data_IF_890464563689
#
_entry.id   IF_890464563689
#
_cell.length_a   1.000
_cell.length_b   1.000
_cell.length_c   1.000
_cell.angle_alpha   90.00
_cell.angle_beta   90.00
_cell.angle_gamma   90.00
#
_symmetry.space_group_name_H-M   'P 1'
#
loop_
_entity.id
_entity.type
_entity.pdbx_description
1 polymer ?
#
# COMPACT_ATOMS: atom_id res chain seq x y z
N UNK A 1 53.60 -82.49 -28.28
CA UNK A 1 54.25 -81.30 -28.91
C UNK A 1 53.97 -80.35 -28.01
N UNK A 2 54.86 -80.36 -26.67
CA UNK A 2 54.39 -79.19 -25.69
C UNK A 2 55.27 -77.75 -26.30
N UNK A 3 54.77 -76.90 -26.11
CA UNK A 3 55.81 -75.51 -26.65
C UNK A 3 55.63 -75.09 -24.82
N UNK A 4 57.15 -74.62 -25.12
CA UNK A 4 57.62 -73.86 -24.23
C UNK A 4 57.73 -72.89 -24.45
N UNK A 5 56.80 -72.35 -23.04
CA UNK A 5 56.76 -70.43 -22.71
C UNK A 5 58.02 -69.98 -22.31
N UNK A 6 58.74 -69.02 -23.38
CA UNK A 6 60.03 -68.15 -22.59
C UNK A 6 59.90 -67.66 -21.64
N UNK A 7 60.35 -67.96 -20.13
CA UNK A 7 60.90 -66.99 -19.37
C UNK A 7 61.34 -65.78 -19.13
N UNK A 8 60.90 -64.45 -18.68
CA UNK A 8 61.43 -63.05 -19.05
C UNK A 8 62.44 -62.68 -17.97
N UNK A 9 63.54 -62.53 -18.18
CA UNK A 9 64.24 -62.43 -16.83
C UNK A 9 63.50 -60.90 -15.75
N UNK A 10 64.03 -60.97 -14.73
CA UNK A 10 63.37 -60.60 -13.61
C UNK A 10 63.62 -58.82 -14.60
N UNK A 11 62.58 -57.66 -14.36
CA UNK A 11 63.33 -56.31 -14.62
C UNK A 11 64.26 -55.54 -13.65
N UNK A 12 65.00 -54.41 -14.10
CA UNK A 12 65.71 -53.90 -13.68
C UNK A 12 65.33 -53.04 -13.08
N UNK A 13 65.64 -53.20 -11.48
CA UNK A 13 64.54 -52.04 -10.92
C UNK A 13 64.81 -50.36 -10.88
N UNK A 14 64.12 -49.59 -11.25
CA UNK A 14 64.13 -47.99 -11.59
C UNK A 14 64.69 -47.28 -10.47
N UNK A 15 66.03 -46.27 -10.72
CA UNK A 15 66.34 -45.74 -10.05
C UNK A 15 65.18 -44.98 -9.13
N UNK A 16 65.66 -45.43 -7.98
CA UNK A 16 65.14 -44.78 -6.61
C UNK A 16 65.64 -42.84 -6.77
N UNK A 17 64.49 -42.77 -7.10
CA UNK A 17 65.09 -40.84 -6.99
C UNK A 17 65.88 -40.52 -5.70
N UNK A 18 66.42 -39.12 -5.57
CA UNK A 18 67.55 -39.03 -4.27
C UNK A 18 66.29 -38.12 -3.51
N UNK A 19 66.15 -38.11 -2.28
CA UNK A 19 64.94 -37.92 -0.99
C UNK A 19 65.49 -36.27 -1.61
N UNK A 20 64.64 -35.70 -1.64
CA UNK A 20 64.25 -34.15 -1.69
C UNK A 20 65.77 -33.51 -0.47
N UNK A 21 66.70 -32.52 -0.36
CA UNK A 21 67.39 -31.75 0.39
C UNK A 21 66.81 -31.35 1.44
N UNK A 22 66.90 -30.83 2.35
CA UNK A 22 66.06 -29.86 3.95
C UNK A 22 65.91 -28.94 2.94
N UNK A 23 66.58 -28.11 1.82
CA UNK A 23 66.25 -26.60 1.64
C UNK A 23 65.39 -26.69 0.36
N UNK A 24 64.90 -27.82 -0.43
CA UNK A 24 64.32 -27.86 -1.61
C UNK A 24 63.28 -28.39 -0.90
N UNK A 25 62.43 -28.83 0.23
CA UNK A 25 61.41 -29.04 0.97
C UNK A 25 60.92 -27.52 1.79
N UNK A 26 62.13 -26.73 2.37
CA UNK A 26 61.76 -25.53 2.81
C UNK A 26 60.99 -24.85 1.85
N UNK A 27 61.78 -24.98 0.66
CA UNK A 27 61.26 -23.99 -0.86
C UNK A 27 59.77 -24.80 -1.55
N UNK A 28 59.67 -25.66 -0.95
CA UNK A 28 58.23 -26.17 -1.70
C UNK A 28 57.20 -25.74 -0.68
N UNK A 29 57.34 -26.12 0.81
CA UNK A 29 55.93 -25.45 1.61
C UNK A 29 56.18 -24.30 1.56
N UNK A 30 57.10 -23.09 1.65
CA UNK A 30 57.27 -21.68 1.10
C UNK A 30 55.84 -21.54 -0.04
N UNK A 31 56.05 -22.34 -1.15
CA UNK A 31 55.54 -22.05 -2.35
C UNK A 31 54.08 -22.57 -2.01
N UNK A 32 53.77 -23.76 -1.43
CA UNK A 32 52.61 -24.74 -1.00
C UNK A 32 52.16 -23.36 -0.08
N UNK A 33 52.29 -22.63 0.89
CA UNK A 33 51.87 -21.64 1.55
C UNK A 33 51.59 -20.19 0.77
N UNK A 34 52.48 -19.86 0.00
CA UNK A 34 52.15 -18.81 -0.89
C UNK A 34 50.77 -18.83 -1.45
N UNK A 35 50.91 -20.16 -1.78
CA UNK A 35 49.79 -20.45 -3.29
C UNK A 35 48.55 -20.47 -2.77
N UNK A 36 48.18 -21.46 -1.25
CA UNK A 36 47.16 -21.22 -0.22
C UNK A 36 46.65 -20.03 -0.06
N UNK A 37 47.93 -18.83 0.46
CA UNK A 37 47.27 -17.67 0.68
C UNK A 37 46.64 -16.63 -0.34
N UNK A 38 47.42 -17.27 -1.92
CA UNK A 38 46.76 -16.11 -3.35
C UNK A 38 45.37 -17.06 -3.39
N UNK A 39 44.94 -17.64 -3.06
CA UNK A 39 43.90 -18.74 -3.80
C UNK A 39 43.14 -18.29 -2.33
N UNK A 40 42.75 -18.26 -0.80
CA UNK A 40 42.32 -17.91 -0.09
C UNK A 40 41.53 -15.90 -0.24
N UNK A 41 43.35 -15.47 -1.01
CA UNK A 41 43.01 -13.75 -1.23
C UNK A 41 42.00 -14.03 -2.81
N UNK A 42 41.94 -14.84 -3.67
CA UNK A 42 41.28 -14.69 -4.80
C UNK A 42 39.90 -15.04 -4.20
N UNK A 43 39.58 -16.26 -3.24
CA UNK A 43 38.45 -16.66 -2.58
C UNK A 43 36.98 -15.47 -1.88
N UNK A 44 38.21 -14.78 -1.41
CA UNK A 44 37.79 -13.67 -0.75
C UNK A 44 37.35 -11.62 -1.37
N UNK A 45 38.44 -12.06 -2.81
CA UNK A 45 37.84 -11.07 -3.34
C UNK A 45 36.74 -11.23 -4.35
N UNK A 46 36.38 -12.55 -4.89
CA UNK A 46 35.21 -13.08 -5.55
C UNK A 46 34.17 -13.51 -4.65
N UNK A 47 34.27 -13.76 -3.29
CA UNK A 47 32.71 -13.52 -2.78
C UNK A 47 32.61 -12.15 -1.94
N UNK A 48 33.55 -10.64 -2.17
CA UNK A 48 33.21 -9.66 -2.00
C UNK A 48 32.91 -8.71 -3.20
N UNK A 49 33.06 -9.70 -4.33
CA UNK A 49 32.19 -8.79 -5.21
C UNK A 49 31.17 -9.43 -5.90
N UNK A 50 31.09 -10.60 -5.99
CA UNK A 50 29.93 -11.63 -5.66
C UNK A 50 28.42 -10.74 -4.75
N UNK A 51 29.11 -10.26 -3.20
CA UNK A 51 28.06 -9.80 -2.50
C UNK A 51 27.70 -8.10 -2.95
N UNK A 52 28.70 -7.19 -3.36
CA UNK A 52 28.55 -6.32 -3.98
C UNK A 52 27.80 -6.32 -5.57
N UNK A 53 27.96 -7.12 -6.20
CA UNK A 53 26.87 -7.31 -7.62
C UNK A 53 25.35 -7.51 -6.75
N UNK A 54 24.77 -8.73 -5.89
CA UNK A 54 23.93 -9.00 -5.60
C UNK A 54 23.25 -7.77 -5.03
N UNK A 55 24.15 -6.90 -3.55
CA UNK A 55 23.59 -5.55 -3.38
C UNK A 55 23.41 -4.84 -4.61
N UNK A 56 24.17 -4.41 -5.47
CA UNK A 56 23.55 -3.36 -6.82
C UNK A 56 22.50 -4.39 -7.63
N UNK A 57 22.53 -5.07 -7.31
CA UNK A 57 20.89 -5.84 -8.39
C UNK A 57 20.15 -5.83 -7.85
N UNK A 58 19.86 -5.80 -5.98
CA UNK A 58 18.85 -5.69 -5.16
C UNK A 58 18.23 -4.12 -5.29
N UNK A 59 19.26 -3.21 -5.05
CA UNK A 59 19.25 -1.76 -5.09
C UNK A 59 18.83 -0.94 -6.41
N UNK A 60 18.93 -2.01 -7.58
CA UNK A 60 18.52 -1.99 -8.85
C UNK A 60 17.32 -2.29 -8.86
N UNK A 61 16.20 -3.29 -8.45
CA UNK A 61 15.22 -3.75 -8.11
C UNK A 61 14.49 -2.81 -7.68
N UNK A 62 15.38 -2.13 -6.34
CA UNK A 62 14.18 -1.64 -6.00
C UNK A 62 14.21 -0.67 -6.20
N UNK A 63 14.99 0.04 -6.38
CA UNK A 63 14.73 1.25 -7.24
C UNK A 63 14.31 1.71 -8.77
N UNK A 64 14.22 0.33 -9.34
CA UNK A 64 13.43 -0.03 -10.96
C UNK A 64 12.08 -0.07 -10.63
N UNK A 65 11.43 -0.15 -9.14
CA UNK A 65 9.99 -0.42 -8.76
C UNK A 65 9.57 0.87 -7.85
N UNK A 66 10.63 1.61 -7.76
CA UNK A 66 9.90 3.02 -6.99
C UNK A 66 9.82 4.37 -8.26
N UNK A 67 10.24 3.97 -9.79
CA UNK A 67 10.42 4.71 -10.75
C UNK A 67 9.94 3.65 -11.56
N UNK A 68 8.42 3.54 -11.54
CA UNK A 68 7.86 2.48 -12.87
C UNK A 68 8.29 3.54 -13.73
N UNK A 69 8.58 3.16 -15.45
CA UNK A 69 9.01 3.42 -16.20
C UNK A 69 7.79 4.33 -16.90
N UNK A 70 7.79 5.58 -17.26
CA UNK A 70 7.11 6.15 -17.68
C UNK A 70 6.00 5.43 -18.82
N UNK A 71 5.16 4.74 -18.72
CA UNK A 71 4.78 3.66 -19.75
C UNK A 71 4.46 3.94 -20.93
N UNK A 72 5.12 3.51 -22.07
CA UNK A 72 4.66 3.69 -23.48
C UNK A 72 3.61 4.97 -23.78
N UNK A 73 4.10 5.31 -24.51
CA UNK A 73 2.98 6.60 -25.35
C UNK A 73 1.78 5.91 -26.04
N UNK A 74 1.64 4.76 -25.85
CA UNK A 74 0.14 3.69 -25.97
C UNK A 74 -0.73 4.34 -25.76
N UNK A 75 -2.11 4.39 -26.06
CA UNK A 75 -3.49 5.26 -25.32
C UNK A 75 -3.79 3.74 -24.44
N UNK A 76 -3.69 4.55 -22.99
CA UNK A 76 -4.54 3.44 -22.31
C UNK A 76 -5.72 3.97 -21.38
N UNK A 77 -6.74 2.86 -20.47
CA UNK A 77 -7.01 4.38 -19.19
C UNK A 77 -6.46 3.54 -17.86
N UNK A 78 -6.56 4.51 -17.17
CA UNK A 78 -5.21 4.68 -16.06
C UNK A 78 -6.30 3.90 -14.88
N UNK A 79 -5.99 2.97 -14.04
CA UNK A 79 -6.72 2.29 -13.00
C UNK A 79 -6.02 2.51 -11.58
N UNK A 80 -6.88 3.32 -10.71
CA UNK A 80 -6.73 3.13 -9.09
C UNK A 80 -7.76 2.73 -8.42
N UNK A 81 -7.42 1.51 -7.97
CA UNK A 81 -8.40 1.13 -6.98
C UNK A 81 -8.49 1.36 -5.36
N UNK A 82 -9.73 1.99 -5.08
CA UNK A 82 -10.02 1.79 -3.68
C UNK A 82 -10.95 0.38 -3.26
N UNK A 83 -10.22 -0.06 -2.38
CA UNK A 83 -10.86 -1.65 -1.82
C UNK A 83 -10.82 -1.30 -0.75
N UNK A 84 -11.83 -2.27 0.27
CA UNK A 84 -11.55 -1.94 1.92
C UNK A 84 -12.37 -1.00 2.51
N UNK A 85 -12.07 -1.02 3.77
CA UNK A 85 -11.96 -0.06 4.88
C UNK A 85 -10.69 1.03 4.43
N UNK A 86 -11.79 2.07 4.35
CA UNK A 86 -11.59 4.25 3.91
C UNK A 86 -10.46 4.46 5.41
N UNK A 87 -9.16 4.07 5.76
CA UNK A 87 -8.71 4.63 7.09
C UNK A 87 -7.22 4.68 6.65
N UNK A 88 -6.91 5.39 7.50
CA UNK A 88 -5.22 5.40 7.61
C UNK A 88 -4.25 4.07 8.22
N UNK A 89 -2.92 3.97 7.17
CA UNK A 89 -2.92 2.68 7.42
C UNK A 89 -3.15 1.73 6.79
N UNK A 90 -4.50 1.63 6.21
CA UNK A 90 -4.83 0.87 5.12
C UNK A 90 -4.33 1.15 3.50
N UNK A 91 -4.87 0.10 2.73
CA UNK A 91 -4.59 -0.07 1.36
C UNK A 91 -5.81 0.83 0.36
N UNK A 92 -6.94 1.34 1.53
CA UNK A 92 -7.92 2.04 1.39
C UNK A 92 -7.15 3.49 1.56
N UNK A 93 -5.72 4.03 2.04
CA UNK A 93 -5.83 5.43 2.66
C UNK A 93 -5.36 6.30 2.10
N UNK A 94 -5.83 7.38 2.17
CA UNK A 94 -5.96 8.76 1.19
C UNK A 94 -4.41 9.06 0.58
N UNK A 95 -3.53 8.62 1.56
CA UNK A 95 -1.93 8.99 1.01
C UNK A 95 -1.49 8.05 -0.28
N UNK A 96 -2.39 6.21 -0.11
CA UNK A 96 -1.90 5.90 -0.98
C UNK A 96 -2.85 6.05 -2.46
N UNK A 97 -4.11 6.77 -2.23
CA UNK A 97 -5.43 6.42 -3.53
C UNK A 97 -4.36 7.78 -3.95
N UNK A 98 -4.23 9.26 -3.33
CA UNK A 98 -3.56 10.49 -3.83
C UNK A 98 -2.49 10.31 -4.28
N UNK A 99 -1.52 9.01 -4.01
CA UNK A 99 -0.27 8.44 -5.22
C UNK A 99 -0.20 8.13 -6.13
N UNK A 100 -1.11 7.00 -5.66
CA UNK A 100 -1.53 6.22 -7.61
C UNK A 100 -2.43 7.30 -8.81
N UNK A 101 -3.46 8.58 -7.75
CA UNK A 101 -3.72 9.54 -8.56
C UNK A 101 -3.18 10.39 -9.24
N UNK A 102 -1.85 10.82 -8.62
CA UNK A 102 -0.97 11.80 -9.36
C UNK A 102 0.14 10.75 -10.30
N UNK A 103 0.11 9.93 -9.75
CA UNK A 103 0.49 9.07 -11.00
C UNK A 103 0.00 8.75 -12.35
N UNK A 104 -0.87 8.58 -12.07
CA UNK A 104 -2.43 8.26 -13.07
C UNK A 104 -2.51 9.26 -13.95
N UNK A 105 -2.54 10.56 -13.49
CA UNK A 105 -2.88 11.68 -13.90
C UNK A 105 -1.41 12.15 -14.94
N UNK A 106 -0.14 12.12 -14.21
CA UNK A 106 0.99 12.67 -14.83
C UNK A 106 1.22 12.07 -15.93
N UNK A 107 0.57 10.52 -16.16
CA UNK A 107 1.09 9.85 -17.39
C UNK A 107 0.21 10.56 -18.61
N UNK A 108 1.26 10.55 -19.72
CA UNK A 108 0.75 11.57 -21.49
C UNK A 108 -0.16 10.19 -21.91
N UNK A 109 0.17 8.99 -21.56
CA UNK A 109 -0.19 7.74 -22.36
C UNK A 109 -2.00 7.20 -21.82
N UNK A 110 -1.83 7.78 -20.75
CA UNK A 110 -3.67 7.10 -19.92
C UNK A 110 -4.69 8.77 -20.96
N UNK A 111 -5.62 8.25 -21.30
CA UNK A 111 -6.72 8.70 -22.02
C UNK A 111 -7.86 9.43 -20.90
N UNK A 112 -7.71 8.77 -19.43
CA UNK A 112 -8.52 8.99 -18.66
C UNK A 112 -7.95 8.48 -17.04
N UNK A 113 -8.75 8.81 -16.10
CA UNK A 113 -8.05 8.12 -14.71
C UNK A 113 -9.78 7.21 -14.19
N UNK A 114 -9.83 5.90 -14.25
CA UNK A 114 -10.77 5.56 -13.83
C UNK A 114 -10.32 4.48 -11.94
N UNK A 115 -11.17 5.37 -11.35
CA UNK A 115 -11.42 4.99 -9.99
C UNK A 115 -11.84 3.94 -9.73
N UNK A 116 -11.36 2.70 -9.30
CA UNK A 116 -12.71 1.48 -9.17
C UNK A 116 -13.12 1.24 -7.43
N UNK A 117 -14.34 1.02 -7.32
CA UNK A 117 -14.45 0.77 -5.95
C UNK A 117 -15.14 0.26 -5.72
N UNK A 118 -14.98 -1.00 -4.24
CA UNK A 118 -15.42 -1.54 -3.69
C UNK A 118 -15.32 -1.54 -1.83
N UNK A 119 -15.97 -0.71 -1.54
CA UNK A 119 -15.52 -0.49 -0.22
C UNK A 119 -17.05 0.41 0.57
N UNK A 120 -16.72 -0.41 1.59
CA UNK A 120 -18.26 0.55 2.34
C UNK A 120 -18.26 1.83 2.85
N UNK A 121 -16.75 2.52 2.70
CA UNK A 121 -16.41 3.88 3.28
C UNK A 121 -15.47 3.83 4.66
N UNK A 122 -15.46 4.61 5.35
CA UNK A 122 -14.71 4.31 6.98
C UNK A 122 -14.79 6.27 6.74
N UNK A 123 -13.09 6.58 7.31
CA UNK A 123 -13.10 7.96 7.85
C UNK A 123 -13.85 8.87 6.83
N UNK A 124 -14.16 9.73 7.71
CA UNK A 124 -14.49 11.10 6.20
C UNK A 124 -13.33 12.08 5.82
N UNK A 125 -11.72 12.04 6.76
CA UNK A 125 -11.22 12.70 6.74
C UNK A 125 -10.36 12.56 5.54
N UNK A 126 -9.87 11.05 5.29
CA UNK A 126 -9.47 10.11 4.36
C UNK A 126 -10.06 10.80 3.32
N UNK A 127 -11.53 10.51 3.30
CA UNK A 127 -12.33 10.48 2.05
C UNK A 127 -12.17 12.43 1.65
N UNK A 128 -12.65 13.66 2.25
CA UNK A 128 -12.25 14.85 2.01
C UNK A 128 -10.93 14.83 1.26
N UNK A 129 -9.26 14.07 2.07
CA UNK A 129 -8.64 14.63 1.51
C UNK A 129 -8.37 14.14 -0.13
N UNK A 130 -8.77 12.73 -0.30
CA UNK A 130 -9.08 11.96 -1.27
C UNK A 130 -9.92 12.85 -2.80
N UNK A 131 -10.88 13.48 -2.28
CA UNK A 131 -12.04 14.18 -2.62
C UNK A 131 -11.40 15.79 -3.65
N UNK A 132 -11.14 15.78 -2.28
CA UNK A 132 -10.24 17.49 -2.61
C UNK A 132 -9.02 17.44 -3.82
N UNK A 133 -8.11 16.15 -3.42
CA UNK A 133 -7.37 15.80 -4.59
C UNK A 133 -7.84 15.77 -6.04
N UNK A 134 -8.84 14.85 -6.07
CA UNK A 134 -9.70 14.29 -7.23
C UNK A 134 -10.00 16.29 -8.03
N UNK A 135 -10.70 17.20 -7.19
CA UNK A 135 -11.27 18.02 -7.96
C UNK A 135 -9.19 19.32 -8.13
N UNK A 136 -8.92 19.29 -7.81
CA UNK A 136 -7.84 19.54 -7.83
C UNK A 136 -6.99 19.20 -9.07
N UNK A 137 -6.42 17.90 -9.34
CA UNK A 137 -5.68 16.96 -10.26
C UNK A 137 -6.90 17.32 -11.52
N UNK A 138 -8.19 17.36 -11.39
CA UNK A 138 -8.86 17.41 -12.53
C UNK A 138 -8.65 18.89 -13.33
N UNK A 139 -8.60 19.86 -12.37
CA UNK A 139 -8.64 21.23 -12.91
C UNK A 139 -7.04 21.80 -13.80
N UNK A 140 -5.92 20.69 -13.35
CA UNK A 140 -4.47 21.08 -13.33
C UNK A 140 -4.21 20.02 -14.78
N UNK A 141 -5.35 19.24 -15.30
CA UNK A 141 -4.98 17.97 -16.34
C UNK A 141 -5.92 18.19 -16.96
N UNK A 142 -6.35 18.01 -17.91
CA UNK A 142 -7.10 17.99 -19.19
C UNK A 142 -7.82 16.79 -19.16
N UNK A 143 -8.08 15.72 -18.74
CA UNK A 143 -8.26 14.66 -18.25
C UNK A 143 -9.25 13.72 -17.15
N UNK A 144 -10.41 13.22 -18.14
CA UNK A 144 -11.65 12.76 -17.65
C UNK A 144 -11.50 12.03 -16.81
N UNK A 145 -11.87 12.02 -15.45
CA UNK A 145 -12.22 10.69 -14.01
C UNK A 145 -13.57 10.50 -13.92
N UNK A 146 -13.54 8.98 -14.33
CA UNK A 146 -14.89 7.97 -13.83
C UNK A 146 -14.67 7.18 -13.07
N UNK A 147 -15.54 6.76 -11.92
CA UNK A 147 -16.00 5.81 -10.55
C UNK A 147 -16.51 4.87 -11.18
N UNK A 148 -16.35 3.64 -11.31
CA UNK A 148 -16.81 2.44 -11.64
C UNK A 148 -16.75 1.35 -10.36
N UNK A 149 -17.89 1.08 -10.04
CA UNK A 149 -18.53 0.92 -8.39
C UNK A 149 -18.45 -0.99 -9.61
N UNK A 150 -17.45 -1.76 -8.51
CA UNK A 150 -18.27 -3.47 -8.19
C UNK A 150 -19.10 -3.54 -7.23
N UNK A 151 -19.11 -4.00 -5.88
CA UNK A 151 -19.98 -4.17 -5.21
C UNK A 151 -20.54 -2.73 -4.62
N UNK A 152 -19.76 -2.56 -3.92
CA UNK A 152 -19.89 -1.67 -2.95
C UNK A 152 -19.48 -0.09 -3.48
N UNK A 153 -20.00 1.08 -3.07
CA UNK A 153 -19.50 2.28 -3.47
C UNK A 153 -20.08 3.33 -1.81
N UNK A 154 -20.30 2.99 -0.62
CA UNK A 154 -20.58 3.29 0.40
C UNK A 154 -20.45 4.32 1.00
N UNK A 155 -20.82 5.55 1.65
CA UNK A 155 -20.31 6.72 2.78
C UNK A 155 -18.93 6.99 2.38
N UNK A 156 -18.20 7.16 2.97
CA UNK A 156 -16.63 7.89 2.75
C UNK A 156 -16.28 7.22 1.19
N UNK A 157 -16.40 6.42 0.69
CA UNK A 157 -16.22 6.17 -1.06
C UNK A 157 -17.35 6.47 -1.92
N UNK A 158 -18.23 6.91 -1.61
CA UNK A 158 -19.48 8.03 -2.64
C UNK A 158 -18.92 9.14 -2.51
N UNK A 159 -18.28 9.67 -1.34
CA UNK A 159 -17.82 10.62 -0.97
C UNK A 159 -16.89 11.76 -2.36
N UNK A 160 -15.62 9.92 -1.68
CA UNK A 160 -14.70 10.53 -3.22
C UNK A 160 -15.27 10.26 -4.58
N UNK A 161 -16.32 9.21 -4.89
CA UNK A 161 -17.01 9.09 -6.46
C UNK A 161 -18.00 10.64 -6.19
N UNK A 162 -18.52 11.28 -6.01
CA UNK A 162 -18.50 12.52 -6.30
C UNK A 162 -18.04 13.50 -6.67
N UNK A 163 -16.86 13.34 -6.54
CA UNK A 163 -15.35 14.06 -7.07
C UNK A 163 -15.68 13.74 -8.50
N UNK A 164 -16.17 12.54 -9.27
CA UNK A 164 -15.56 12.56 -10.79
C UNK A 164 -16.44 12.84 -11.35
N UNK A 165 -15.83 12.87 -12.97
CA UNK A 165 -17.38 13.18 -13.89
C UNK A 165 -18.23 12.71 -14.04
N UNK A 166 -18.06 10.91 -14.07
CA UNK A 166 -19.36 10.22 -14.16
C UNK A 166 -19.28 9.15 -13.11
N UNK A 167 -19.99 8.36 -12.29
CA UNK A 167 -20.53 7.17 -12.17
C UNK A 167 -20.67 5.62 -12.71
N UNK A 168 -20.10 4.91 -12.84
CA UNK A 168 -20.63 3.95 -12.96
C UNK A 168 -20.89 2.30 -12.22
N UNK A 169 -22.32 2.43 -12.34
CA UNK A 169 -22.10 0.90 -11.54
C UNK A 169 -23.20 -0.69 -11.87
N UNK A 170 -22.84 -1.73 -11.46
CA UNK A 170 -23.82 -2.51 -11.79
C UNK A 170 -25.28 -1.90 -11.35
N UNK A 171 -26.00 -3.22 -11.36
CA UNK A 171 -27.59 -2.97 -11.46
C UNK A 171 -27.78 -3.58 -9.47
N UNK A 172 -26.89 -4.27 -9.33
CA UNK A 172 -26.80 -4.73 -7.81
C UNK A 172 -26.13 -4.30 -7.38
N UNK A 173 -24.91 -3.58 -7.52
CA UNK A 173 -23.98 -2.51 -6.71
C UNK A 173 -24.71 -1.70 -5.26
N UNK A 174 -24.20 -1.72 -4.67
CA UNK A 174 -24.55 -0.75 -3.05
C UNK A 174 -24.25 0.67 -3.25
N UNK A 175 -24.82 1.33 -3.50
CA UNK A 175 -24.48 2.86 -3.56
C UNK A 175 -25.10 3.98 -2.51
N UNK A 176 -24.24 4.98 -2.08
CA UNK A 176 -24.92 6.04 -1.15
C UNK A 176 -24.50 5.87 0.30
N UNK A 177 -24.83 5.43 0.86
CA UNK A 177 -24.82 5.59 2.65
C UNK A 177 -24.80 7.11 2.74
N UNK A 178 -24.92 8.17 2.17
CA UNK A 178 -24.70 9.54 2.78
C UNK A 178 -25.01 9.65 4.16
N UNK A 179 -24.10 9.75 4.98
CA UNK A 179 -24.79 9.87 6.09
C UNK A 179 -23.19 9.71 6.94
N UNK A 180 -23.29 10.12 8.70
CA UNK A 180 -21.86 10.06 9.41
C UNK A 180 -22.64 9.35 10.35
N UNK A 181 -22.24 8.42 11.24
CA UNK A 181 -22.29 7.87 12.62
C UNK A 181 -21.16 8.03 13.39
N UNK A 182 -21.18 7.53 14.62
CA UNK A 182 -20.75 7.41 16.09
C UNK A 182 -21.18 6.40 16.62
N UNK A 183 -20.07 5.33 16.86
CA UNK A 183 -21.23 4.38 17.63
C UNK A 183 -20.09 4.30 18.97
N UNK A 184 -20.19 3.69 19.88
CA UNK A 184 -19.61 3.51 21.13
C UNK A 184 -20.66 2.37 22.38
N UNK A 185 -20.04 1.97 23.23
CA UNK A 185 -20.65 0.81 23.88
C UNK A 185 -20.41 1.76 25.33
N UNK A 186 -21.72 2.13 25.98
CA UNK A 186 -21.86 2.21 27.45
C UNK A 186 -21.19 0.95 28.63
N UNK A 187 -20.74 1.18 29.61
CA UNK A 187 -19.97 0.09 30.28
C UNK A 187 -20.36 0.23 31.96
N UNK A 188 -20.79 1.97 32.17
CA UNK A 188 -21.00 2.16 33.42
C UNK A 188 -22.26 1.61 34.38
N UNK A 189 -23.34 0.92 33.51
CA UNK A 189 -24.38 -0.03 34.06
C UNK A 189 -23.80 -1.24 34.48
N UNK A 190 -22.92 -1.81 33.58
CA UNK A 190 -22.15 -2.88 34.25
C UNK A 190 -20.98 -2.77 35.62
N UNK A 191 -20.54 -1.36 35.20
CA UNK A 191 -19.82 -1.75 36.21
C UNK A 191 -20.25 -1.43 37.96
N UNK A 192 -21.60 -0.73 37.40
CA UNK A 192 -22.29 -0.18 38.81
C UNK A 192 -22.04 -1.93 39.42
N UNK A 193 -23.07 -2.93 38.63
CA UNK A 193 -23.57 -4.08 38.88
C UNK A 193 -22.26 -4.93 39.34
N UNK A 194 -20.65 -4.84 39.20
CA UNK A 194 -20.02 -5.45 39.51
C UNK A 194 -19.07 -4.60 40.45
N UNK A 195 -19.64 -3.69 41.29
CA UNK A 195 -19.23 -2.77 42.62
C UNK A 195 -17.91 -1.83 41.76
N UNK A 196 -17.72 -1.99 40.45
CA UNK A 196 -16.45 -1.03 40.35
C UNK A 196 -16.77 0.05 40.16
N UNK A 197 -15.73 1.21 40.63
CA UNK A 197 -15.80 2.60 40.75
C UNK A 197 -15.04 3.14 39.64
N UNK A 198 -15.18 4.01 38.68
CA UNK A 198 -14.78 4.46 37.48
C UNK A 198 -14.02 6.22 38.36
N UNK A 199 -12.62 6.03 38.69
CA UNK A 199 -12.20 7.15 39.04
C UNK A 199 -11.58 8.24 37.65
N UNK A 200 -12.79 8.55 37.21
CA UNK A 200 -11.78 10.27 36.34
C UNK A 200 -11.49 11.38 36.61
N UNK A 201 -10.26 11.70 36.05
CA UNK A 201 -10.33 13.10 36.94
C UNK A 201 -9.50 13.45 35.69
N UNK A 202 -10.00 14.62 34.93
CA UNK A 202 -9.61 15.26 33.96
C UNK A 202 -9.40 17.16 34.22
N UNK A 203 -8.42 17.94 33.39
CA UNK A 203 -8.16 19.61 33.11
C UNK A 203 -9.30 19.81 32.27
N UNK A 204 -9.75 20.60 31.64
CA UNK A 204 -11.11 21.39 30.67
C UNK A 204 -12.23 20.02 30.92
N UNK A 205 -13.37 21.00 30.91
CA UNK A 205 -15.01 20.81 31.33
C UNK A 205 -15.29 19.38 30.24
N UNK A 206 -15.22 19.15 29.08
CA UNK A 206 -15.32 18.09 28.24
C UNK A 206 -14.37 16.98 27.83
N UNK A 207 -13.03 17.08 28.15
CA UNK A 207 -12.14 16.23 28.07
C UNK A 207 -12.65 14.85 28.25
N UNK A 208 -13.73 14.27 28.96
CA UNK A 208 -14.11 12.77 29.36
C UNK A 208 -15.08 12.57 28.76
N UNK A 209 -15.62 13.65 27.69
CA UNK A 209 -16.83 13.27 26.70
C UNK A 209 -16.71 12.63 26.20
N UNK A 210 -18.08 11.01 25.98
CA UNK A 210 -18.21 10.10 25.32
C UNK A 210 -17.25 9.15 25.80
N UNK A 211 -16.81 9.16 27.28
CA UNK A 211 -15.97 7.87 28.21
C UNK A 211 -17.18 6.74 27.94
N UNK A 212 -16.94 5.72 27.54
CA UNK A 212 -17.61 4.64 27.53
C UNK A 212 -17.93 4.05 29.38
N UNK A 213 -17.47 4.79 29.98
CA UNK A 213 -17.31 3.85 31.62
C UNK A 213 -18.11 4.75 32.72
N UNK A 214 -18.20 6.10 31.71
CA UNK A 214 -19.35 7.32 32.70
C UNK A 214 -20.80 6.99 32.06
N UNK A 215 -21.28 7.34 32.73
CA UNK A 215 -23.24 7.67 32.26
C UNK A 215 -22.62 9.03 31.32
N UNK A 216 -23.70 8.78 29.74
CA UNK A 216 -23.42 10.16 29.46
C UNK A 216 -24.77 11.09 29.25
N UNK A 217 -23.84 12.30 29.61
CA UNK A 217 -24.76 13.28 29.95
C UNK A 217 -26.01 13.75 28.90
N UNK A 218 -26.72 14.36 28.84
CA UNK A 218 -27.99 14.78 27.61
C UNK A 218 -26.88 15.67 26.54
N UNK A 219 -26.54 16.75 27.19
CA UNK A 219 -25.26 17.96 26.91
C UNK A 219 -24.29 17.50 26.07
N UNK A 220 -23.51 16.71 26.28
CA UNK A 220 -22.44 14.92 25.62
C UNK A 220 -23.05 15.24 24.32
N UNK A 221 -24.25 14.74 24.31
CA UNK A 221 -25.11 13.74 23.28
C UNK A 221 -25.22 14.73 22.50
N UNK A 222 -25.79 15.87 22.76
CA UNK A 222 -26.14 16.77 21.95
C UNK A 222 -24.95 17.28 21.14
N UNK A 223 -24.02 17.73 22.04
CA UNK A 223 -22.65 18.70 21.23
C UNK A 223 -21.56 17.22 20.05
N UNK A 224 -22.08 16.01 20.65
CA UNK A 224 -21.34 15.10 19.92
C UNK A 224 -22.66 15.00 18.61
N UNK A 225 -23.75 15.06 18.49
CA UNK A 225 -25.00 15.16 17.29
C UNK A 225 -24.42 16.45 16.55
N UNK A 226 -24.86 17.35 17.38
CA UNK A 226 -24.18 18.74 16.60
C UNK A 226 -22.86 18.29 15.63
N UNK A 227 -22.00 17.92 15.97
CA UNK A 227 -20.49 17.84 15.28
C UNK A 227 -21.22 16.66 14.08
N UNK A 228 -21.65 15.80 14.34
CA UNK A 228 -22.11 14.66 13.47
C UNK A 228 -23.30 15.29 12.14
N UNK A 229 -23.57 16.53 12.83
CA UNK A 229 -24.58 16.93 11.69
C UNK A 229 -23.80 17.78 11.07
N UNK A 230 -22.62 18.56 11.43
CA UNK A 230 -21.79 19.12 10.65
C UNK A 230 -21.26 18.55 9.39
N UNK A 231 -20.62 17.29 10.02
CA UNK A 231 -20.00 16.57 9.32
C UNK A 231 -20.84 15.80 8.14
N UNK A 232 -21.99 15.64 8.22
CA UNK A 232 -22.66 15.39 7.47
C UNK A 232 -23.33 16.32 6.41
N UNK A 233 -23.58 17.81 7.02
CA UNK A 233 -23.47 18.61 6.10
C UNK A 233 -22.35 18.99 5.17
N UNK A 234 -21.52 18.81 5.20
CA UNK A 234 -20.14 18.70 4.48
C UNK A 234 -20.13 17.41 2.97
N UNK A 235 -20.46 16.39 3.87
CA UNK A 235 -21.29 15.57 2.75
C UNK A 235 -21.76 15.54 1.84
N UNK A 236 -23.16 15.79 2.24
CA UNK A 236 -24.22 16.56 1.21
C UNK A 236 -23.74 17.57 0.63
N UNK A 237 -23.66 18.65 0.98
CA UNK A 237 -22.46 19.46 -0.16
C UNK A 237 -21.52 19.08 -1.25
N UNK A 238 -20.62 18.48 -0.41
CA UNK A 238 -19.99 17.76 -1.73
C UNK A 238 -20.44 17.27 -2.65
N UNK A 239 -21.76 15.97 -2.34
CA UNK A 239 -22.42 15.31 -3.32
C UNK A 239 -23.16 16.56 -4.00
N UNK A 240 -24.35 17.31 -3.71
CA UNK A 240 -24.43 18.34 -4.50
C UNK A 240 -23.90 19.20 -5.43
N UNK A 241 -22.48 19.27 -5.42
CA UNK A 241 -21.67 19.80 -6.08
C UNK A 241 -21.36 19.06 -6.80
N UNK A 242 -20.59 17.50 -6.58
CA UNK A 242 -20.46 16.19 -7.43
C UNK A 242 -21.30 15.96 -8.76
N UNK A 243 -22.58 15.90 -7.83
CA UNK A 243 -23.82 15.69 -8.85
C UNK A 243 -24.65 16.43 -9.28
N UNK A 244 -24.61 17.61 -9.03
CA UNK A 244 -25.00 19.10 -10.02
C UNK A 244 -26.61 18.88 -10.40
N UNK A 245 -26.86 19.07 -11.30
CA UNK A 245 -28.70 18.96 -11.90
C UNK A 245 -28.72 17.05 -11.97
N UNK A 246 -27.62 16.11 -12.06
CA UNK A 246 -28.00 15.12 -12.45
C UNK A 246 -28.97 14.44 -11.17
N UNK A 247 -28.41 14.66 -9.60
CA UNK A 247 -28.99 14.72 -8.69
C UNK A 247 -30.66 14.38 -8.39
N UNK A 248 -31.33 14.01 -8.51
CA UNK A 248 -33.02 13.97 -7.95
C UNK A 248 -33.28 13.55 -6.64
N UNK A 249 -32.82 15.09 -5.72
CA UNK A 249 -33.09 14.63 -4.36
C UNK A 249 -34.83 14.36 -4.13
N UNK A 250 -35.07 13.53 -2.64
CA UNK A 250 -35.68 13.29 -2.05
C UNK A 250 -35.46 13.14 -0.71
N UNK A 251 -36.75 13.27 -0.07
CA UNK A 251 -36.50 13.21 1.29
C UNK A 251 -35.29 12.14 2.17
N UNK A 252 -35.18 10.88 1.30
CA UNK A 252 -34.36 9.84 1.52
C UNK A 252 -32.74 9.85 1.04
N UNK A 253 -32.48 10.96 -0.03
CA UNK A 253 -31.43 10.87 -0.48
C UNK A 253 -30.53 11.35 0.31
N UNK A 254 -30.67 11.82 1.63
CA UNK A 254 -29.30 12.02 2.68
C UNK A 254 -29.54 11.69 4.22
N UNK A 255 -30.44 10.37 3.95
CA UNK A 255 -30.92 9.90 5.52
C UNK A 255 -29.61 8.58 5.66
N UNK A 256 -28.68 8.35 5.27
CA UNK A 256 -28.13 7.36 5.10
C UNK A 256 -28.02 5.84 4.69
N UNK A 257 -29.19 6.29 3.70
CA UNK A 257 -29.84 4.84 3.35
C UNK A 257 -28.70 4.52 2.20
N UNK A 258 -28.26 3.37 1.72
CA UNK A 258 -27.49 2.56 0.39
C UNK A 258 -28.58 1.84 -0.38
N UNK A 259 -28.23 2.58 -1.67
CA UNK A 259 -29.56 2.27 -3.07
C UNK A 259 -28.75 1.07 -3.57
N UNK A 260 -29.52 0.17 -4.20
CA UNK A 260 -29.44 -0.44 -5.17
C UNK A 260 -28.63 0.32 -6.77
N UNK A 261 -27.76 -0.14 -7.13
CA UNK A 261 -27.13 0.45 -8.50
C UNK A 261 -28.04 0.99 -9.36
N UNK A 262 -29.59 -0.07 -9.55
CA UNK A 262 -30.74 0.47 -10.66
C UNK A 262 -31.48 1.96 -10.07
N UNK A 263 -31.53 2.06 -8.73
CA UNK A 263 -31.93 3.02 -7.60
C UNK A 263 -31.17 4.69 -8.18
N UNK A 264 -29.77 3.74 -7.84
CA UNK A 264 -28.98 5.38 -7.37
C UNK A 264 -29.09 6.06 -9.28
N UNK A 265 -28.92 5.07 -10.34
CA UNK A 265 -28.98 5.34 -12.01
C UNK A 265 -30.38 6.68 -11.40
N UNK A 266 -31.32 5.74 -11.43
CA UNK A 266 -32.96 6.77 -11.25
C UNK A 266 -32.60 8.28 -10.35
N UNK A 267 -31.97 7.84 -9.42
CA UNK A 267 -31.60 9.00 -8.38
C UNK A 267 -30.73 10.37 -8.67
N UNK A 268 -29.85 9.80 -9.45
CA UNK A 268 -28.72 10.48 -10.37
C UNK A 268 -27.80 10.64 -9.31
N UNK A 269 -27.38 9.39 -8.21
CA UNK A 269 -26.46 9.03 -7.05
C UNK A 269 -25.59 8.41 -8.43
N UNK A 270 -25.65 7.64 -9.45
CA UNK A 270 -24.39 6.60 -10.65
C UNK A 270 -25.29 7.58 -11.63
N UNK A 271 -24.35 7.73 -13.02
CA UNK A 271 -24.53 8.13 -14.62
C UNK A 271 -25.39 6.93 -15.43
N UNK A 272 -24.96 5.84 -15.07
CA UNK A 272 -25.15 4.84 -16.10
C UNK A 272 -24.82 3.17 -15.86
N UNK A 273 -24.93 2.20 -16.30
CA UNK A 273 -24.21 1.00 -16.03
C UNK A 273 -23.04 0.49 -16.79
N UNK A 274 -22.42 0.10 -16.01
CA UNK A 274 -21.16 -0.44 -16.75
C UNK A 274 -20.05 -1.33 -15.75
N UNK A 275 -18.89 -1.96 -16.55
CA UNK A 275 -17.88 -2.25 -15.27
C UNK A 275 -17.00 -1.64 -16.20
N UNK A 276 -15.47 -2.23 -15.73
CA UNK A 276 -14.14 -1.38 -15.98
C UNK A 276 -13.97 -1.53 -17.22
N UNK A 277 -13.84 -2.87 -17.92
CA UNK A 277 -13.77 -3.44 -19.28
C UNK A 277 -14.52 -2.46 -20.47
N UNK A 278 -15.97 -2.24 -19.79
CA UNK A 278 -17.06 -1.71 -20.58
C UNK A 278 -16.35 0.25 -20.26
N UNK A 279 -16.06 0.73 -19.77
CA UNK A 279 -15.84 1.77 -19.39
C UNK A 279 -14.50 1.82 -19.94
N UNK A 280 -13.26 1.47 -19.93
CA UNK A 280 -12.70 1.71 -20.68
C UNK A 280 -12.38 1.69 -22.13
N UNK A 281 -13.15 1.02 -22.72
CA UNK A 281 -13.56 0.32 -23.99
C UNK A 281 -14.70 1.39 -25.06
N UNK A 282 -15.71 1.84 -24.14
CA UNK A 282 -16.85 2.35 -24.62
C UNK A 282 -17.48 3.78 -24.19
N UNK A 283 -16.78 3.98 -23.21
CA UNK A 283 -16.11 5.53 -23.01
C UNK A 283 -14.99 6.38 -22.42
N UNK A 284 -14.15 5.68 -22.80
CA UNK A 284 -12.59 6.02 -22.29
C UNK A 284 -12.33 5.76 -23.98
N UNK A 285 -12.53 4.68 -24.55
CA UNK A 285 -11.93 4.79 -26.22
C UNK A 285 -10.59 4.20 -25.80
N UNK A 286 -10.33 3.55 -24.85
CA UNK A 286 -8.96 2.86 -24.68
C UNK A 286 -8.86 1.39 -23.96
N UNK A 287 -9.10 0.33 -24.20
CA UNK A 287 -9.51 -0.71 -23.87
C UNK A 287 -8.13 -1.36 -22.98
N UNK A 288 -6.94 -0.78 -23.43
CA UNK A 288 -5.92 -1.20 -22.35
C UNK A 288 -6.14 -0.45 -20.93
N UNK A 289 -6.01 -1.19 -19.98
CA UNK A 289 -5.73 -1.18 -18.47
C UNK A 289 -4.63 -1.08 -17.19
N UNK A 290 -3.91 0.15 -17.17
CA UNK A 290 -3.05 -0.22 -16.51
C UNK A 290 -3.23 0.80 -15.09
N UNK A 291 -2.76 -0.60 -14.14
CA UNK A 291 -2.91 0.03 -12.81
C UNK A 291 -2.05 0.62 -12.24
N UNK A 292 -2.43 1.95 -11.42
CA UNK A 292 -1.38 2.59 -10.85
C UNK A 292 -1.52 2.92 -9.56
N UNK A 293 -2.29 1.64 -9.03
CA UNK A 293 -2.63 1.71 -7.60
C UNK A 293 -1.42 1.23 -6.77
N UNK A 294 -1.01 2.43 -5.45
CA UNK A 294 0.37 1.90 -5.03
C UNK A 294 0.24 0.45 -3.58
N UNK A 295 0.75 -0.74 -4.28
CA UNK A 295 0.45 -1.68 -3.40
C UNK A 295 1.55 -1.60 -2.65
N UNK A 296 1.16 -1.77 -0.88
CA UNK A 296 2.13 -1.85 0.14
C UNK A 296 2.61 -2.91 -0.04
N UNK A 297 3.63 -2.78 -0.19
CA UNK A 297 4.78 -4.51 -0.40
C UNK A 297 5.12 -4.51 1.37
N UNK A 298 4.72 -6.31 0.87
CA UNK A 298 4.98 -6.13 2.76
C UNK A 298 6.85 -6.46 3.17
N UNK A 299 7.48 -6.79 1.92
CA UNK A 299 8.64 -6.26 2.07
C UNK A 299 9.47 -4.84 2.36
N UNK A 300 8.65 -3.86 1.85
CA UNK A 300 8.82 -2.59 2.47
C UNK A 300 8.21 -1.94 3.68
N UNK A 301 7.41 -2.56 4.08
CA UNK A 301 7.03 -2.29 5.69
C UNK A 301 8.34 -3.32 6.22
N UNK A 302 8.33 -4.34 5.79
CA UNK A 302 9.70 -5.38 6.74
C UNK A 302 11.01 -4.19 6.51
N UNK A 303 11.47 -3.44 5.62
CA UNK A 303 12.59 -3.06 5.57
C UNK A 303 12.54 -1.45 6.49
N UNK A 304 11.48 -0.91 6.62
CA UNK A 304 11.13 0.32 6.85
C UNK A 304 11.58 0.03 8.73
N UNK A 305 10.54 -0.88 9.01
CA UNK A 305 10.56 -1.70 10.32
C UNK A 305 11.89 -2.11 10.68
N UNK A 306 12.52 -2.84 9.86
CA UNK A 306 14.38 -3.21 10.01
C UNK A 306 15.18 -2.00 10.35
N UNK A 307 14.47 -1.23 9.10
CA UNK A 307 15.96 0.43 9.32
C UNK A 307 15.39 1.01 10.09
N UNK A 308 14.16 1.39 10.71
CA UNK A 308 14.30 2.31 12.06
C UNK A 308 14.43 1.38 13.44
N UNK A 309 14.15 0.36 13.27
CA UNK A 309 15.10 -0.82 14.41
C UNK A 309 16.65 -0.97 14.45
N UNK A 310 17.18 -0.73 12.95
CA UNK A 310 18.85 -0.43 12.95
C UNK A 310 19.26 0.81 13.54
N UNK A 311 18.63 1.74 12.99
CA UNK A 311 19.01 3.35 13.19
C UNK A 311 18.78 3.91 14.50
N UNK A 312 17.55 3.04 15.37
CA UNK A 312 17.26 3.27 16.70
C UNK A 312 19.20 2.31 17.47
N UNK A 313 19.37 1.16 17.09
CA UNK A 313 19.95 0.40 17.65
C UNK A 313 21.21 1.14 17.27
N UNK A 314 21.80 1.40 16.13
CA UNK A 314 22.86 2.61 16.11
C UNK A 314 22.84 3.89 16.98
N UNK A 315 22.12 4.67 17.27
CA UNK A 315 21.74 5.37 17.68
C UNK A 315 22.09 5.84 19.46
N UNK A 316 21.62 4.50 19.69
CA UNK A 316 22.02 3.82 21.46
C UNK A 316 23.10 3.26 21.32
N UNK A 317 23.96 3.11 20.57
CA UNK A 317 25.05 2.35 20.15
C UNK A 317 26.20 3.81 20.47
N UNK A 318 25.92 4.79 19.76
CA UNK A 318 26.85 6.05 19.84
C UNK A 318 26.42 6.51 21.19
N UNK A 319 25.44 6.42 22.05
CA UNK A 319 25.43 7.21 22.85
C UNK A 319 26.05 6.59 24.07
N UNK A 320 25.92 5.23 24.10
CA UNK A 320 26.65 4.71 25.00
C UNK A 320 28.30 4.87 25.11
N UNK A 321 28.65 4.36 23.49
CA UNK A 321 30.31 5.27 23.67
C UNK A 321 30.66 6.77 23.85
N UNK A 322 29.57 7.80 24.29
CA UNK A 322 29.90 9.15 24.61
C UNK A 322 30.03 8.59 25.86
N UNK A 323 29.13 7.97 26.57
CA UNK A 323 28.92 8.29 28.29
C UNK A 323 29.74 7.68 28.68
N UNK A 324 31.27 6.56 28.30
CA UNK A 324 32.14 6.13 28.93
C UNK A 324 33.49 7.01 28.95
N UNK A 325 33.83 8.42 28.05
CA UNK A 325 34.58 9.28 28.01
C UNK A 325 34.00 10.01 29.20
#
# INVERSE_FOLDING_TARGET
>A
MLKAVPVQPPGAAAPVAPAPTHEQLALQLARDFLDEKRRERRWRVVLRTGWLLLAAALFWSLWAQQHPTAVSGTPHTALVEVRGEIAAGTEASAELIVAGLKIAFADHGARAVVIRFNSPGGSPVQAGIVYDEIKRLRALHDKPVYAVVEDLCASAAYYMASATDSIYVDKASLVGSIGVLMDDFGFDGLMKKLGIERRLITAGEHKGMLDPFSPLPAQEREMAQQMLDEIHQQFITAVREGRGKRLKEDDQTFSGMAWNGARAVEMGLADGFGNLDQVARDVVGAEEVIDYTPHDNVAERLAKRFGAAMGEGAVKALRYTQSLK
#
